data_IF_758260486572
#
_entry.id   IF_758260486572
#
_cell.length_a   1.000
_cell.length_b   1.000
_cell.length_c   1.000
_cell.angle_alpha   90.00
_cell.angle_beta   90.00
_cell.angle_gamma   90.00
#
_symmetry.space_group_name_H-M   'P 1'
#
loop_
_entity.id
_entity.type
_entity.pdbx_description
1 polymer ?
#
# COMPACT_ATOMS: atom_id res chain seq x y z
N UNK A 1 -15.08 -1.95 -26.34
CA UNK A 1 -14.61 -2.65 -25.23
C UNK A 1 -14.85 -3.86 -24.29
N UNK A 2 -13.73 -4.32 -24.26
CA UNK A 2 -13.98 -5.77 -23.36
C UNK A 2 -15.02 -5.75 -21.78
N UNK A 3 -15.88 -6.50 -21.48
CA UNK A 3 -16.86 -6.25 -20.67
C UNK A 3 -15.77 -6.47 -18.84
N UNK A 4 -14.46 -7.15 -18.99
CA UNK A 4 -13.55 -7.00 -18.07
C UNK A 4 -13.19 -5.27 -17.89
N UNK A 5 -12.55 -5.03 -19.20
CA UNK A 5 -12.80 -2.88 -19.03
C UNK A 5 -13.29 -2.36 -18.87
N UNK A 6 -14.87 -2.69 -18.65
CA UNK A 6 -15.74 -1.51 -18.34
C UNK A 6 -16.45 -2.18 -16.67
N UNK A 7 -16.16 -3.14 -16.46
CA UNK A 7 -15.74 -3.46 -15.45
C UNK A 7 -14.88 -3.03 -14.41
N UNK A 8 -13.62 -2.77 -14.91
CA UNK A 8 -12.65 -2.22 -14.06
C UNK A 8 -12.63 -0.52 -14.26
N UNK A 9 -13.11 0.38 -15.00
CA UNK A 9 -13.25 1.62 -15.13
C UNK A 9 -14.44 2.05 -13.99
N UNK A 10 -15.59 0.84 -14.34
CA UNK A 10 -16.58 1.37 -13.37
C UNK A 10 -16.36 1.14 -11.87
N UNK A 11 -15.29 -0.01 -11.60
CA UNK A 11 -14.83 0.02 -10.19
C UNK A 11 -13.88 1.21 -9.80
N UNK A 12 -12.98 1.35 -10.54
CA UNK A 12 -12.03 2.11 -10.16
C UNK A 12 -12.81 4.14 -10.24
N UNK A 13 -13.80 4.24 -11.07
CA UNK A 13 -14.38 5.10 -10.38
C UNK A 13 -15.13 5.67 -9.74
N UNK A 14 -16.05 4.24 -9.37
CA UNK A 14 -16.92 4.31 -7.86
C UNK A 14 -16.20 4.36 -6.97
N UNK A 15 -14.58 3.58 -6.81
CA UNK A 15 -13.80 3.82 -5.57
C UNK A 15 -13.24 5.29 -5.16
N UNK A 16 -12.77 5.89 -6.71
CA UNK A 16 -12.39 7.37 -6.35
C UNK A 16 -13.05 8.29 -6.18
N UNK A 17 -14.43 7.77 -6.41
CA UNK A 17 -15.39 8.63 -6.12
C UNK A 17 -16.07 8.60 -4.53
N UNK A 18 -16.01 7.66 -3.99
CA UNK A 18 -15.96 7.24 -2.80
C UNK A 18 -14.94 7.52 -1.67
N UNK A 19 -13.89 7.41 -2.22
CA UNK A 19 -12.71 7.65 -0.70
C UNK A 19 -12.12 9.44 -1.35
N UNK A 20 -11.76 10.09 -2.37
CA UNK A 20 -11.09 11.16 -2.65
C UNK A 20 -11.69 12.25 -1.90
N UNK A 21 -13.25 12.64 -2.65
CA UNK A 21 -13.78 13.41 -2.10
C UNK A 21 -13.70 14.05 -1.14
N UNK A 22 -13.94 13.21 0.07
CA UNK A 22 -14.45 13.20 1.11
C UNK A 22 -13.14 13.64 2.13
N UNK A 23 -11.41 12.89 1.74
CA UNK A 23 -10.76 13.28 2.55
C UNK A 23 -10.12 14.19 3.55
N UNK A 24 -10.80 16.04 3.28
CA UNK A 24 -10.20 16.80 3.57
C UNK A 24 -11.89 17.22 4.45
N UNK A 25 -12.76 16.97 4.59
CA UNK A 25 -13.96 17.47 4.98
C UNK A 25 -13.89 17.25 6.79
N UNK A 26 -13.42 16.70 7.19
CA UNK A 26 -13.67 16.39 8.52
C UNK A 26 -12.13 16.92 9.07
N UNK A 27 -11.72 16.95 10.38
CA UNK A 27 -10.67 17.60 10.82
C UNK A 27 -10.05 15.94 11.64
N UNK A 28 -8.91 15.96 11.80
CA UNK A 28 -8.13 14.75 12.30
C UNK A 28 -8.74 14.15 13.49
N UNK A 29 -9.76 13.26 13.51
CA UNK A 29 -10.34 12.73 14.54
C UNK A 29 -9.67 11.71 15.64
N UNK A 30 -8.70 11.16 15.41
CA UNK A 30 -7.50 10.13 16.10
C UNK A 30 -6.46 11.12 16.44
N UNK A 31 -5.83 10.40 17.65
CA UNK A 31 -4.49 11.18 18.34
C UNK A 31 -3.69 10.70 16.99
N UNK A 32 -3.59 9.68 16.11
CA UNK A 32 -2.46 9.15 15.60
C UNK A 32 -2.56 10.26 14.62
N UNK A 33 -3.62 10.39 13.83
CA UNK A 33 -3.37 11.74 12.53
C UNK A 33 -2.70 13.07 12.66
N UNK A 34 -2.71 13.77 13.84
CA UNK A 34 -1.72 14.85 13.76
C UNK A 34 -0.75 14.02 13.73
N UNK A 35 -0.20 13.69 14.64
CA UNK A 35 1.40 12.93 15.10
C UNK A 35 1.78 13.17 13.46
N UNK A 36 1.47 12.10 12.69
CA UNK A 36 2.16 11.92 11.68
C UNK A 36 2.42 13.09 10.66
N UNK A 37 0.89 14.39 10.33
CA UNK A 37 1.62 14.97 10.04
C UNK A 37 2.22 16.14 10.51
N UNK A 38 2.15 16.25 11.76
CA UNK A 38 3.18 17.25 11.95
C UNK A 38 4.50 16.31 11.69
N UNK A 39 4.83 15.47 11.97
CA UNK A 39 6.17 15.06 11.34
C UNK A 39 6.47 15.82 9.93
N UNK A 40 5.42 15.34 9.20
CA UNK A 40 5.96 15.86 7.76
C UNK A 40 5.82 17.41 7.91
N UNK A 41 5.00 18.23 7.97
CA UNK A 41 5.13 19.76 8.15
C UNK A 41 6.16 19.60 9.07
N UNK A 42 7.23 19.11 9.98
CA UNK A 42 8.88 19.53 10.46
C UNK A 42 9.41 19.10 9.21
N UNK A 43 9.43 18.03 8.75
CA UNK A 43 10.57 18.05 7.55
C UNK A 43 10.54 18.92 6.56
N UNK A 44 9.16 19.42 6.17
CA UNK A 44 8.79 20.72 5.45
C UNK A 44 9.86 22.07 5.51
N UNK A 45 9.78 22.50 7.06
CA UNK A 45 9.36 23.29 7.90
C UNK A 45 11.34 23.24 7.48
N UNK A 46 12.02 22.32 8.17
CA UNK A 46 13.46 22.19 8.41
C UNK A 46 14.20 21.95 7.17
N UNK A 47 13.58 21.09 6.29
CA UNK A 47 14.33 20.58 4.95
C UNK A 47 14.95 19.30 5.39
N UNK A 48 15.03 18.85 6.17
CA UNK A 48 15.47 17.45 6.96
C UNK A 48 14.33 16.16 6.34
N UNK A 49 14.72 15.70 5.24
CA UNK A 49 14.02 14.49 5.15
C UNK A 49 14.78 12.91 5.53
N UNK A 50 15.85 13.40 5.99
CA UNK A 50 16.41 12.25 6.51
C UNK A 50 16.19 11.28 8.12
N UNK A 51 16.32 12.49 8.75
CA UNK A 51 15.75 12.46 9.96
C UNK A 51 14.78 13.26 10.65
N UNK A 52 13.08 12.63 10.11
CA UNK A 52 12.38 13.17 10.52
C UNK A 52 11.96 13.54 12.19
N UNK A 53 11.48 14.57 12.47
CA UNK A 53 11.42 15.22 13.72
C UNK A 53 9.96 15.22 14.01
N UNK A 54 9.17 15.26 15.30
CA UNK A 54 8.11 15.49 16.18
C UNK A 54 8.38 16.74 16.84
N UNK A 55 7.65 17.52 16.15
CA UNK A 55 7.43 19.17 17.24
C UNK A 55 8.99 19.42 16.87
N UNK A 56 9.80 18.88 15.93
CA UNK A 56 11.15 19.93 15.85
C UNK A 56 12.38 19.18 16.91
N UNK A 57 11.67 18.62 17.35
CA UNK A 57 12.69 17.57 18.63
C UNK A 57 13.16 16.50 18.50
N UNK A 58 11.91 15.85 18.57
CA UNK A 58 12.19 14.45 19.21
C UNK A 58 11.77 13.58 17.88
N UNK A 59 12.92 12.33 17.40
CA UNK A 59 13.16 11.33 16.70
C UNK A 59 11.58 10.86 16.30
N UNK A 60 11.05 10.96 15.38
CA UNK A 60 9.92 9.83 14.59
C UNK A 60 9.91 8.59 15.21
N UNK A 61 9.11 8.09 15.79
CA UNK A 61 8.81 6.81 16.02
C UNK A 61 8.86 5.79 14.66
N UNK A 62 8.05 6.02 14.06
CA UNK A 62 8.11 4.99 12.74
C UNK A 62 9.09 5.29 11.44
N UNK A 63 9.32 4.55 10.96
CA UNK A 63 9.89 4.78 9.65
C UNK A 63 9.70 5.56 8.15
N UNK A 64 10.50 6.76 7.46
CA UNK A 64 10.14 7.50 7.01
C UNK A 64 9.21 7.23 5.85
N UNK A 65 8.57 6.38 5.36
CA UNK A 65 8.18 6.28 4.40
C UNK A 65 6.94 7.01 3.92
N UNK A 66 5.80 6.87 5.30
CA UNK A 66 4.94 7.72 4.76
C UNK A 66 5.22 9.22 5.32
N UNK A 67 5.59 9.87 5.81
CA UNK A 67 6.22 10.92 6.38
C UNK A 67 6.97 11.89 5.19
N UNK A 68 7.52 10.81 4.10
CA UNK A 68 8.00 11.53 2.98
C UNK A 68 6.94 11.42 1.56
N UNK A 69 6.11 10.54 1.57
CA UNK A 69 4.76 10.74 1.27
C UNK A 69 3.45 11.82 1.38
N UNK A 70 3.70 12.18 2.68
CA UNK A 70 2.58 13.24 3.11
C UNK A 70 3.93 15.01 2.96
N UNK A 71 4.55 14.93 3.00
CA UNK A 71 5.26 15.30 2.80
C UNK A 71 5.78 16.26 1.11
N UNK A 72 5.85 15.45 0.52
CA UNK A 72 5.92 15.52 -1.49
C UNK A 72 4.33 16.12 -1.83
N UNK A 73 3.68 15.20 -1.51
CA UNK A 73 2.01 15.78 -1.32
C UNK A 73 1.57 16.89 -1.25
N UNK A 74 1.50 17.28 0.05
CA UNK A 74 1.96 18.39 0.61
C UNK A 74 2.50 19.24 0.10
N UNK A 75 3.73 19.30 -0.26
CA UNK A 75 4.57 20.68 -1.05
C UNK A 75 3.59 20.80 -2.19
N UNK A 76 3.26 19.66 -3.10
CA UNK A 76 2.07 19.97 -4.64
C UNK A 76 0.94 20.54 -4.26
N UNK A 77 0.51 20.74 -2.76
CA UNK A 77 -0.82 20.95 -2.73
C UNK A 77 -0.47 22.77 -1.94
N UNK A 78 0.64 23.09 -1.64
CA UNK A 78 0.56 24.34 -0.53
C UNK A 78 0.96 24.26 0.66
N UNK A 79 0.89 23.43 1.02
CA UNK A 79 1.01 23.12 2.59
C UNK A 79 0.28 21.48 3.18
N UNK A 80 0.93 21.58 4.03
CA UNK A 80 -0.12 19.78 4.89
C UNK A 80 -1.17 20.93 5.36
N UNK A 81 -2.10 19.33 4.96
CA UNK A 81 -3.70 19.83 5.34
C UNK A 81 -4.21 18.50 5.65
N UNK A 82 -5.22 18.00 6.28
CA UNK A 82 -5.94 17.20 6.46
C UNK A 82 -6.17 16.00 4.69
N UNK A 83 -6.63 16.88 3.79
CA UNK A 83 -6.56 16.38 2.85
C UNK A 83 -5.27 15.79 2.20
N UNK A 84 -4.14 16.46 2.02
CA UNK A 84 -2.80 16.33 1.55
C UNK A 84 -2.37 15.01 2.86
N UNK A 85 -2.38 14.62 4.03
CA UNK A 85 -2.37 14.20 5.09
C UNK A 85 -2.49 12.65 5.27
N UNK A 86 -3.98 12.40 3.94
CA UNK A 86 -4.71 11.40 3.92
C UNK A 86 -4.54 10.56 2.72
N UNK A 87 -4.10 11.35 1.59
CA UNK A 87 -4.15 11.27 0.20
C UNK A 87 -2.86 10.40 -0.18
N UNK A 88 -2.07 9.79 0.94
CA UNK A 88 -1.29 9.12 0.62
C UNK A 88 -1.93 7.24 1.05
N UNK A 89 -3.08 7.38 1.89
CA UNK A 89 -3.87 6.01 2.39
C UNK A 89 -4.30 5.93 1.38
N UNK A 90 -5.70 7.09 0.43
CA UNK A 90 -6.06 6.39 -0.02
C UNK A 90 -5.75 6.11 -1.57
N UNK A 91 -4.59 6.86 -1.96
CA UNK A 91 -3.74 6.40 -3.39
C UNK A 91 -3.74 5.09 -3.20
N UNK A 92 -2.72 4.33 -1.97
CA UNK A 92 -2.18 2.92 -1.60
C UNK A 92 -3.61 1.83 -1.83
N UNK A 93 -4.85 2.34 -1.41
CA UNK A 93 -5.82 1.92 -1.16
C UNK A 93 -6.02 1.33 -2.78
N UNK A 94 -6.23 2.76 -3.56
CA UNK A 94 -7.11 2.86 -5.20
C UNK A 94 -5.93 1.78 -5.48
N UNK A 95 -4.53 2.03 -5.89
CA UNK A 95 -3.73 1.08 -6.24
C UNK A 95 -3.81 -0.56 -5.79
N UNK A 96 -3.58 -1.02 -4.70
CA UNK A 96 -3.95 -2.19 -4.06
C UNK A 96 -5.30 -2.52 -4.83
N UNK A 97 -6.46 -2.20 -4.80
CA UNK A 97 -7.72 -2.51 -5.46
C UNK A 97 -7.44 -2.93 -6.92
N UNK A 98 -7.26 -1.73 -7.59
CA UNK A 98 -6.64 -2.18 -9.08
C UNK A 98 -6.10 -3.07 -9.10
N UNK A 99 -5.12 -3.52 -8.84
CA UNK A 99 -3.98 -4.40 -8.79
C UNK A 99 -4.65 -5.75 -8.57
N UNK A 100 -5.56 -5.78 -7.22
CA UNK A 100 -6.10 -7.01 -6.80
C UNK A 100 -7.50 -6.79 -7.73
N UNK A 101 -7.96 -6.81 -8.42
CA UNK A 101 -9.33 -6.49 -9.13
C UNK A 101 -8.30 -6.77 -10.77
N UNK A 102 -7.34 -6.81 -11.01
CA UNK A 102 -6.59 -7.15 -12.37
C UNK A 102 -6.46 -8.99 -11.92
N UNK A 103 -5.62 -9.02 -10.69
CA UNK A 103 -5.46 -10.34 -10.35
C UNK A 103 -6.24 -11.41 -10.18
N UNK A 104 -7.50 -11.01 -9.63
CA UNK A 104 -8.26 -11.95 -9.59
C UNK A 104 -9.55 -12.14 -10.82
N UNK A 105 -9.13 -11.23 -11.65
CA UNK A 105 -9.94 -11.04 -12.96
C UNK A 105 -9.13 -11.73 -13.83
N UNK A 106 -8.33 -12.17 -13.52
CA UNK A 106 -7.28 -13.17 -14.53
C UNK A 106 -7.30 -14.71 -14.00
N UNK A 107 -7.34 -14.80 -12.54
CA UNK A 107 -7.31 -16.31 -11.88
C UNK A 107 -8.53 -16.75 -12.08
N UNK A 108 -9.10 -15.64 -11.60
CA UNK A 108 -11.26 -16.54 -11.17
C UNK A 108 -11.94 -16.04 -12.81
N UNK A 109 -12.85 -14.63 -12.64
CA UNK A 109 -13.39 -14.38 -13.63
C UNK A 109 -13.60 -12.72 -13.46
N UNK A 110 -14.76 -11.64 -14.09
CA UNK A 110 -14.91 -10.72 -14.05
C UNK A 110 -15.91 -10.42 -12.19
N UNK A 111 -16.80 -11.46 -12.70
CA UNK A 111 -18.02 -11.06 -11.99
C UNK A 111 -16.84 -11.26 -10.55
N UNK A 112 -16.50 -12.70 -10.05
CA UNK A 112 -15.83 -12.46 -8.97
C UNK A 112 -14.81 -11.39 -8.37
N UNK A 113 -13.96 -10.73 -9.67
CA UNK A 113 -12.86 -9.45 -9.27
C UNK A 113 -14.43 -8.31 -8.72
N UNK A 114 -15.61 -8.03 -9.53
CA UNK A 114 -16.00 -6.87 -9.23
C UNK A 114 -16.64 -7.36 -7.51
N UNK A 115 -17.25 -8.55 -7.34
CA UNK A 115 -17.54 -8.61 -6.00
C UNK A 115 -16.41 -8.63 -4.76
N UNK A 116 -15.43 -9.00 -5.50
CA UNK A 116 -14.59 -8.93 -4.02
C UNK A 116 -13.85 -7.11 -3.75
N UNK A 117 -13.95 -6.54 -5.08
CA UNK A 117 -13.39 -5.11 -5.05
C UNK A 117 -14.36 -4.42 -4.56
N UNK A 118 -15.86 -4.81 -4.40
CA UNK A 118 -16.97 -3.91 -3.76
C UNK A 118 -16.84 -4.46 -2.15
N UNK A 119 -16.42 -5.79 -1.96
CA UNK A 119 -16.13 -6.05 -0.55
C UNK A 119 -15.46 -5.62 0.41
N UNK A 120 -14.30 -5.12 -0.29
CA UNK A 120 -13.10 -4.22 0.02
C UNK A 120 -13.59 -2.90 0.06
N UNK A 121 -14.02 -2.31 -0.79
CA UNK A 121 -14.54 -0.61 -0.95
C UNK A 121 -15.43 -0.97 0.24
N UNK A 122 -16.24 -1.52 0.75
CA UNK A 122 -17.54 -1.17 1.61
C UNK A 122 -17.11 -1.88 3.29
N UNK A 123 -15.88 -2.58 3.08
CA UNK A 123 -15.39 -2.97 4.34
C UNK A 123 -15.37 -1.80 5.64
N UNK A 124 -15.54 -1.89 5.81
CA UNK A 124 -15.39 -0.83 7.77
C UNK A 124 -13.84 -0.86 7.82
N UNK A 125 -13.04 -1.76 8.64
CA UNK A 125 -11.86 -1.31 8.60
C UNK A 125 -10.72 -0.93 7.00
N UNK A 126 -11.45 -1.20 6.30
CA UNK A 126 -10.41 -1.14 4.99
C UNK A 126 -10.89 0.29 4.64
N UNK A 127 -12.00 0.49 4.61
CA UNK A 127 -12.39 2.09 4.34
C UNK A 127 -11.52 3.25 5.19
N UNK A 128 -11.89 2.50 6.58
CA UNK A 128 -11.61 3.68 7.69
C UNK A 128 -9.47 3.95 7.84
N UNK A 129 -9.41 2.51 7.07
CA UNK A 129 -7.76 2.54 7.04
C UNK A 129 -7.52 3.36 5.65
N UNK A 130 -8.48 3.44 4.96
CA UNK A 130 -8.18 4.34 3.31
C UNK A 130 -8.11 5.98 3.21
N UNK A 131 -9.42 6.31 4.29
CA UNK A 131 -9.48 7.84 4.58
C UNK A 131 -8.51 8.04 5.78
N UNK A 132 -7.97 7.31 6.48
CA UNK A 132 -6.77 7.92 7.45
C UNK A 132 -5.30 8.60 7.20
N UNK A 133 -5.13 9.26 7.83
CA UNK A 133 -3.87 9.80 7.81
C UNK A 133 -2.67 8.43 8.93
N UNK A 134 -2.69 7.46 8.40
CA UNK A 134 -2.32 6.05 9.19
C UNK A 134 -1.26 5.00 8.44
N UNK A 135 -0.57 4.57 8.81
CA UNK A 135 0.80 3.49 8.06
C UNK A 135 0.09 2.72 7.37
N UNK A 136 -0.84 2.13 8.23
CA UNK A 136 -1.55 0.71 7.81
C UNK A 136 -2.26 0.22 6.42
N UNK A 137 -2.87 1.36 5.90
CA UNK A 137 -3.59 1.37 4.56
C UNK A 137 -1.98 0.99 3.63
N UNK A 138 -1.08 2.06 3.79
CA UNK A 138 0.52 1.74 2.65
C UNK A 138 0.50 0.82 3.17
N UNK A 139 1.10 0.19 4.45
CA UNK A 139 1.62 -1.64 5.13
C UNK A 139 0.54 -2.48 4.34
N UNK A 140 -0.29 -2.11 4.35
CA UNK A 140 -1.05 -3.63 3.68
C UNK A 140 -1.25 -3.25 2.26
N UNK A 141 -0.91 -1.95 1.18
CA UNK A 141 -1.32 -2.28 0.04
C UNK A 141 -0.27 -2.58 -0.66
N UNK A 142 1.25 -2.41 0.22
CA UNK A 142 2.57 -2.92 -0.33
C UNK A 142 2.77 -4.65 0.01
N UNK A 143 1.89 -4.97 1.09
CA UNK A 143 2.11 -6.50 0.86
C UNK A 143 1.27 -7.13 -0.13
N UNK A 144 0.11 -6.98 -0.23
CA UNK A 144 -1.05 -7.28 -0.91
C UNK A 144 -0.46 -6.97 -2.57
N UNK A 145 -0.27 -6.10 -3.01
CA UNK A 145 0.93 -5.91 -4.42
C UNK A 145 1.77 -6.90 -4.53
N UNK A 146 2.69 -6.67 -3.72
CA UNK A 146 3.85 -7.70 -3.58
C UNK A 146 3.39 -9.36 -3.87
N UNK A 147 2.57 -9.86 -2.91
CA UNK A 147 1.90 -10.88 -2.87
C UNK A 147 1.74 -10.98 -4.20
N UNK A 148 0.47 -10.62 -4.89
CA UNK A 148 0.18 -10.61 -6.09
C UNK A 148 1.46 -10.73 -6.97
N UNK A 149 2.49 -10.05 -6.97
CA UNK A 149 3.29 -9.94 -8.00
C UNK A 149 4.08 -11.51 -7.99
N UNK A 150 4.75 -11.62 -6.67
CA UNK A 150 5.29 -12.84 -6.22
C UNK A 150 4.36 -14.17 -6.40
N UNK A 151 3.43 -14.30 -6.53
CA UNK A 151 2.42 -15.09 -7.10
C UNK A 151 2.71 -15.61 -8.52
N UNK A 152 2.41 -14.03 -9.28
CA UNK A 152 3.42 -14.03 -10.67
C UNK A 152 3.90 -14.32 -11.12
N UNK A 153 5.31 -14.15 -10.71
CA UNK A 153 6.46 -14.92 -10.66
C UNK A 153 6.90 -16.29 -10.39
N UNK A 154 6.37 -16.47 -9.55
CA UNK A 154 6.04 -18.34 -8.88
C UNK A 154 5.78 -18.98 -10.36
N UNK A 155 4.69 -18.55 -10.68
CA UNK A 155 3.82 -19.27 -12.07
C UNK A 155 5.00 -18.76 -12.90
N UNK A 156 5.46 -18.40 -12.93
CA UNK A 156 6.83 -18.08 -14.14
C UNK A 156 8.02 -18.68 -14.03
N UNK A 157 8.26 -19.53 -13.19
CA UNK A 157 8.90 -20.50 -12.66
C UNK A 157 9.93 -20.25 -11.78
N UNK A 158 9.78 -18.88 -11.16
CA UNK A 158 10.68 -17.89 -10.52
C UNK A 158 12.10 -17.34 -11.40
N UNK A 159 11.90 -17.31 -12.50
CA UNK A 159 12.98 -16.87 -13.59
C UNK A 159 13.56 -15.48 -13.28
N UNK A 160 14.55 -14.76 -12.74
CA UNK A 160 15.27 -13.55 -12.41
C UNK A 160 14.40 -12.96 -11.10
N UNK A 161 14.89 -11.73 -10.66
CA UNK A 161 14.58 -10.96 -9.91
C UNK A 161 13.47 -10.12 -9.93
N UNK A 162 11.98 -10.40 -9.36
CA UNK A 162 11.36 -9.79 -9.02
C UNK A 162 11.29 -8.41 -8.63
N UNK A 163 12.16 -7.44 -9.94
CA UNK A 163 12.62 -6.19 -9.16
C UNK A 163 11.15 -5.01 -8.11
N UNK A 164 10.37 -5.15 -9.16
CA UNK A 164 9.16 -4.56 -8.49
C UNK A 164 8.29 -5.09 -7.09
N UNK A 165 8.26 -6.14 -6.88
CA UNK A 165 7.87 -7.00 -5.88
C UNK A 165 8.93 -6.40 -4.73
N UNK A 166 9.98 -6.64 -5.08
CA UNK A 166 10.75 -6.18 -4.15
C UNK A 166 11.43 -5.02 -3.70
N UNK A 167 11.32 -3.68 -4.53
CA UNK A 167 10.73 -2.53 -4.60
C UNK A 167 9.66 -1.94 -3.60
N UNK A 168 8.51 -2.53 -3.85
CA UNK A 168 7.33 -2.61 -2.67
C UNK A 168 7.74 -2.70 -1.71
N UNK A 169 8.14 -3.96 -0.80
CA UNK A 169 8.93 -4.53 0.04
C UNK A 169 9.52 -4.04 1.20
N UNK A 170 10.69 -3.34 -0.13
CA UNK A 170 10.76 -2.37 0.63
C UNK A 170 10.61 -0.94 1.38
N UNK A 171 9.37 -0.02 0.22
CA UNK A 171 8.73 0.71 0.73
C UNK A 171 8.19 0.10 2.14
N UNK A 172 7.13 -1.34 1.66
CA UNK A 172 6.41 -1.34 2.85
C UNK A 172 7.96 -1.55 4.11
N UNK A 173 8.45 -2.35 4.32
CA UNK A 173 9.84 -1.93 5.89
C UNK A 173 9.93 -0.42 5.63
N UNK A 174 10.34 0.05 4.70
CA UNK A 174 10.32 1.87 5.22
C UNK A 174 8.76 2.70 5.30
N UNK A 175 7.63 1.48 5.68
CA UNK A 175 6.51 2.30 6.31
C UNK A 175 6.23 1.61 7.59
N UNK A 176 6.73 1.06 8.44
CA UNK A 176 6.27 0.07 9.59
C UNK A 176 6.92 -1.13 10.01
N UNK A 177 8.84 -0.84 9.54
CA UNK A 177 9.07 -2.24 9.84
C UNK A 177 9.03 -3.26 8.93
N UNK A 178 9.97 -4.47 9.35
CA UNK A 178 10.32 -5.52 8.31
C UNK A 178 8.91 -6.23 8.23
N UNK A 179 8.09 -6.52 8.73
CA UNK A 179 6.55 -7.06 8.14
C UNK A 179 6.75 -6.95 6.48
N UNK A 180 6.77 -5.87 6.25
CA UNK A 180 6.87 -5.45 4.86
C UNK A 180 7.59 -6.22 4.12
N UNK A 181 8.34 -6.86 4.23
CA UNK A 181 9.42 -7.88 3.18
C UNK A 181 9.17 -9.41 4.03
N UNK A 182 8.93 -9.48 5.13
CA UNK A 182 8.99 -10.76 5.73
C UNK A 182 7.83 -11.55 5.22
N UNK A 183 6.71 -11.23 5.27
CA UNK A 183 5.49 -11.45 5.42
C UNK A 183 4.98 -11.84 3.89
N UNK A 184 5.27 -11.54 3.23
CA UNK A 184 5.34 -11.47 1.94
C UNK A 184 6.15 -12.95 1.37
N UNK A 185 7.60 -13.11 1.47
CA UNK A 185 8.20 -13.88 1.41
C UNK A 185 8.02 -15.10 2.11
N UNK A 186 7.14 -15.04 3.33
CA UNK A 186 6.89 -16.07 4.23
C UNK A 186 5.73 -16.78 3.41
N UNK A 187 4.74 -15.76 2.83
CA UNK A 187 3.09 -15.98 2.21
C UNK A 187 3.68 -16.64 1.17
N UNK A 188 4.64 -16.71 0.33
CA UNK A 188 4.94 -17.61 -0.78
C UNK A 188 5.85 -18.39 -1.00
N UNK A 189 7.00 -18.61 -0.05
CA UNK A 189 7.77 -19.66 0.71
C UNK A 189 6.65 -20.56 0.84
N UNK A 190 5.99 -20.61 1.79
CA UNK A 190 5.01 -21.69 2.29
C UNK A 190 4.01 -21.96 1.15
N UNK A 191 3.41 -21.49 0.30
CA UNK A 191 2.75 -21.67 -0.74
C UNK A 191 4.04 -22.30 -1.41
N UNK A 192 5.13 -22.59 -1.93
CA UNK A 192 5.75 -22.94 -2.62
C UNK A 192 5.83 -24.46 -2.31
N UNK A 193 6.15 -24.61 -0.80
CA UNK A 193 6.49 -25.40 -0.20
C UNK A 193 4.76 -26.72 -0.13
N UNK A 194 4.05 -25.79 0.66
CA UNK A 194 2.89 -27.24 -0.21
C UNK A 194 2.48 -27.39 -1.70
N UNK A 195 2.71 -26.65 -2.90
CA UNK A 195 3.01 -27.23 -4.22
C UNK A 195 4.09 -28.03 -4.42
N UNK A 196 4.54 -28.84 -3.43
CA UNK A 196 5.75 -29.92 -3.53
C UNK A 196 7.04 -29.24 -3.81
N UNK A 197 6.99 -27.87 -3.73
CA UNK A 197 8.71 -27.52 -4.16
C UNK A 197 9.56 -27.89 -2.83
N UNK A 198 10.65 -28.35 -3.63
CA UNK A 198 11.89 -28.83 -2.00
C UNK A 198 12.26 -27.69 -1.68
N UNK A 199 12.62 -27.42 -0.50
CA UNK A 199 12.36 -26.55 0.83
C UNK A 199 14.21 -25.56 0.38
N UNK A 200 15.02 -27.05 -0.48
CA UNK A 200 16.07 -25.93 -0.96
C UNK A 200 16.21 -25.38 -1.82
N UNK A 201 15.30 -25.47 -3.12
CA UNK A 201 15.05 -24.57 -3.90
C UNK A 201 13.76 -23.94 -3.93
N UNK A 202 13.23 -23.47 -2.85
CA UNK A 202 12.37 -22.50 -1.86
C UNK A 202 13.35 -21.57 -1.06
N UNK A 203 13.99 -21.75 -0.28
CA UNK A 203 14.95 -21.30 0.36
C UNK A 203 15.99 -20.11 -0.82
N UNK A 204 16.16 -20.88 -1.92
CA UNK A 204 17.39 -20.31 -3.28
C UNK A 204 16.51 -19.62 -4.15
N UNK A 205 15.25 -19.47 -4.05
CA UNK A 205 14.19 -18.88 -4.77
C UNK A 205 13.84 -17.46 -3.86
N UNK A 206 13.56 -17.76 -2.57
CA UNK A 206 13.44 -16.81 -1.52
C UNK A 206 14.82 -15.67 -1.43
N UNK A 207 16.32 -16.08 -1.25
CA UNK A 207 17.19 -15.69 -0.54
C UNK A 207 17.61 -14.64 -2.31
N UNK A 208 16.98 -14.54 -3.44
CA UNK A 208 17.18 -13.68 -4.78
C UNK A 208 16.65 -12.62 -4.71
N UNK A 209 15.26 -12.41 -3.26
CA UNK A 209 14.68 -11.36 -3.49
C UNK A 209 15.20 -10.71 -2.04
#
# INVERSE_FOLDING_TARGET
MSDKKKAFWFIALLSTLVIIPFLGETIFYSKGEPREAIVAYSMLESGNWILPLNYGTDIAYKPPFLYWSIAAISAIFGGVSEFSSRLPSAIAFLAMQFVFFGFVARYKNTKTAVITSLLLLTSFEVHRAAVACRLDMLQVSFIVISLCLLFRWDEKGCKGIPWTAVVLMACGTLTKGPVGSIFPCMCIGIYQLIRGRSFGKTFLSLFGI
#
